data_IF_625033385994
#
_entry.id   IF_625033385994
#
_cell.length_a   1.000
_cell.length_b   1.000
_cell.length_c   1.000
_cell.angle_alpha   90.00
_cell.angle_beta   90.00
_cell.angle_gamma   90.00
#
_symmetry.space_group_name_H-M   'P 1'
#
loop_
_entity.id
_entity.type
_entity.pdbx_description
1 polymer ?
#
# COMPACT_ATOMS: atom_id res chain seq x y z
N UNK A 1 4.18 11.75 21.35
CA UNK A 1 3.39 12.34 20.25
C UNK A 1 4.09 12.12 19.01
N UNK A 2 3.13 11.20 17.84
CA UNK A 2 3.53 10.64 16.93
C UNK A 2 4.39 11.97 15.94
N UNK A 3 5.28 12.15 16.12
CA UNK A 3 5.88 13.60 15.38
C UNK A 3 6.41 13.02 13.89
N UNK A 4 6.96 12.00 13.46
CA UNK A 4 7.60 12.00 11.85
C UNK A 4 6.63 10.88 11.03
N UNK A 5 4.94 11.14 11.02
CA UNK A 5 4.50 10.34 9.90
C UNK A 5 4.18 11.08 8.41
N UNK A 6 5.19 10.07 7.54
CA UNK A 6 4.27 11.09 6.41
C UNK A 6 2.89 11.50 6.22
N UNK A 7 3.22 13.03 4.93
CA UNK A 7 1.75 13.41 4.43
C UNK A 7 2.19 12.79 3.60
N UNK A 8 0.88 11.73 3.02
CA UNK A 8 0.52 10.87 2.22
C UNK A 8 -0.54 9.80 2.17
N UNK A 9 -0.36 9.08 0.64
CA UNK A 9 -1.55 8.34 0.67
C UNK A 9 -1.37 6.74 1.63
N UNK A 10 -2.25 6.13 2.15
CA UNK A 10 -1.67 5.12 2.79
C UNK A 10 -3.05 3.68 2.69
N UNK A 11 -2.50 2.35 2.15
CA UNK A 11 -3.41 1.81 1.99
C UNK A 11 -4.02 1.33 3.09
N UNK A 12 -5.21 1.17 3.48
CA UNK A 12 -5.77 0.95 4.78
C UNK A 12 -7.08 -0.26 4.99
N UNK A 13 -7.32 -0.49 3.39
CA UNK A 13 -7.86 -1.89 3.34
C UNK A 13 -7.88 -2.26 1.85
N UNK A 14 -8.36 -3.78 1.42
CA UNK A 14 -8.95 -3.72 0.03
C UNK A 14 -10.07 -3.09 0.13
N UNK A 15 -10.60 -2.54 -1.46
CA UNK A 15 -12.43 -2.95 -1.67
C UNK A 15 -13.01 -3.62 -1.35
N UNK A 16 -12.16 -5.08 -1.26
CA UNK A 16 -13.42 -6.22 -1.20
C UNK A 16 -13.37 -6.48 0.45
N UNK A 17 -12.56 -5.59 1.06
CA UNK A 17 -12.75 -6.35 2.96
C UNK A 17 -14.11 -5.22 3.14
N UNK A 18 -14.41 -4.54 2.51
CA UNK A 18 -15.28 -3.50 2.79
C UNK A 18 -16.90 -3.64 1.47
N UNK A 19 -17.63 -4.20 2.55
CA UNK A 19 -19.24 -5.00 1.85
C UNK A 19 -20.13 -3.58 1.97
N UNK A 20 -20.58 -3.71 0.55
CA UNK A 20 -22.18 -2.86 0.52
C UNK A 20 -22.36 -2.34 2.20
N UNK A 21 -22.52 -1.04 2.47
CA UNK A 21 -23.16 -0.48 3.95
C UNK A 21 -22.51 -1.24 4.97
N UNK A 22 -20.84 -1.68 5.08
CA UNK A 22 -19.78 -2.24 5.42
C UNK A 22 -19.74 -1.04 6.30
N UNK A 23 -19.27 -1.66 7.58
CA UNK A 23 -18.92 -0.24 8.83
C UNK A 23 -17.32 -1.38 9.43
N UNK A 24 -15.99 -1.42 9.54
CA UNK A 24 -15.21 -2.08 9.93
C UNK A 24 -13.91 -0.86 10.67
N UNK A 25 -13.54 -1.67 11.75
CA UNK A 25 -12.79 -1.28 12.47
C UNK A 25 -11.51 -1.03 11.75
N UNK A 26 -10.58 0.14 11.44
CA UNK A 26 -8.91 0.12 11.33
C UNK A 26 -7.95 0.60 12.84
N UNK A 27 -6.94 0.44 13.08
CA UNK A 27 -5.47 0.75 13.62
C UNK A 27 -4.47 0.97 12.69
N UNK A 28 -4.39 2.18 12.42
CA UNK A 28 -3.14 2.88 11.98
C UNK A 28 -2.86 4.17 12.55
N UNK A 29 -1.30 4.62 12.61
CA UNK A 29 -0.99 5.80 13.14
C UNK A 29 -0.95 6.04 14.41
N UNK A 30 -1.05 4.92 15.36
CA UNK A 30 -1.53 4.54 16.69
C UNK A 30 -2.72 5.31 17.14
N UNK A 31 -3.68 5.15 16.10
CA UNK A 31 -5.07 5.69 15.84
C UNK A 31 -6.14 4.72 15.78
N UNK A 32 -7.36 4.49 16.25
CA UNK A 32 -8.63 3.97 16.15
C UNK A 32 -9.95 5.05 15.03
N UNK A 33 -9.32 4.25 13.61
CA UNK A 33 -10.78 4.86 12.70
C UNK A 33 -12.11 4.35 12.23
N UNK A 34 -12.62 4.42 11.80
CA UNK A 34 -13.70 3.34 11.07
C UNK A 34 -13.81 3.66 10.05
N UNK A 35 -13.40 2.62 8.76
CA UNK A 35 -13.95 2.92 8.00
C UNK A 35 -15.24 2.57 7.44
N UNK A 36 -15.55 2.93 6.64
CA UNK A 36 -17.83 2.74 6.28
C UNK A 36 -17.98 2.93 4.67
N UNK A 37 -18.91 2.57 4.09
CA UNK A 37 -19.23 2.68 3.02
C UNK A 37 -20.77 3.04 2.74
N UNK A 38 -21.14 4.07 2.01
CA UNK A 38 -22.34 4.30 2.01
C UNK A 38 -23.44 3.84 0.73
N UNK A 39 -24.39 4.14 1.17
CA UNK A 39 -25.25 3.71 0.33
C UNK A 39 -25.27 3.79 -1.74
N UNK A 40 -25.05 4.75 -2.10
CA UNK A 40 -24.07 5.14 -2.93
C UNK A 40 -22.45 4.86 -3.57
N UNK A 41 -22.31 4.02 -2.83
CA UNK A 41 -21.13 2.89 -2.61
C UNK A 41 -19.95 3.49 -2.64
N UNK A 42 -19.81 4.56 -2.04
CA UNK A 42 -18.26 5.48 -1.43
C UNK A 42 -17.54 4.93 -0.10
N UNK A 43 -16.33 4.82 -0.17
CA UNK A 43 -15.89 4.90 1.34
C UNK A 43 -15.75 5.61 1.79
N UNK A 44 -15.81 5.89 3.54
CA UNK A 44 -15.66 7.09 4.12
C UNK A 44 -14.44 6.80 5.66
N UNK A 45 -13.79 7.65 5.80
CA UNK A 45 -13.16 7.52 7.00
C UNK A 45 -13.53 8.43 8.28
N UNK A 46 -13.96 8.46 9.28
CA UNK A 46 -13.76 8.84 10.63
C UNK A 46 -12.56 8.76 11.91
N UNK A 47 -12.29 9.33 12.51
CA UNK A 47 -12.39 8.64 13.68
C UNK A 47 -12.63 7.73 14.31
N UNK A 48 -12.52 6.91 14.82
CA UNK A 48 -13.20 5.74 15.46
C UNK A 48 -14.35 5.77 16.64
N UNK A 49 -14.21 7.14 17.47
CA UNK A 49 -14.85 7.30 18.34
C UNK A 49 -15.84 8.42 18.30
N UNK A 50 -17.13 8.10 18.78
CA UNK A 50 -18.25 9.00 18.89
C UNK A 50 -17.73 10.52 19.58
N UNK A 51 -17.93 11.79 19.40
CA UNK A 51 -17.60 12.62 20.06
C UNK A 51 -18.69 13.09 20.88
N UNK A 52 -19.97 12.26 21.10
CA UNK A 52 -20.82 12.49 22.04
C UNK A 52 -20.22 12.18 23.21
N UNK A 53 -19.93 10.99 23.14
CA UNK A 53 -19.58 9.73 24.62
C UNK A 53 -18.82 8.42 24.56
N UNK A 54 -17.96 8.88 23.26
CA UNK A 54 -17.25 7.76 22.86
C UNK A 54 -17.65 6.95 22.49
N UNK A 55 -18.34 6.37 21.68
CA UNK A 55 -18.82 4.94 21.49
C UNK A 55 -18.13 4.85 20.50
N UNK A 56 -17.22 3.55 20.18
CA UNK A 56 -16.47 2.92 18.87
C UNK A 56 -17.29 2.84 17.80
N UNK A 57 -17.50 3.30 16.58
CA UNK A 57 -18.45 3.77 15.84
C UNK A 57 -18.50 2.32 15.05
N UNK A 58 -17.61 1.66 14.87
CA UNK A 58 -17.39 0.57 14.05
C UNK A 58 -18.12 -1.06 14.75
N UNK A 59 -18.23 -0.91 16.33
CA UNK A 59 -19.11 -1.65 16.71
C UNK A 59 -20.11 -1.46 16.87
N UNK A 60 -21.16 -2.02 15.88
CA UNK A 60 -22.56 -2.06 15.88
C UNK A 60 -22.80 -0.61 15.29
N UNK A 61 -22.06 0.39 14.83
CA UNK A 61 -22.47 1.66 13.95
C UNK A 61 -23.03 0.67 12.56
N UNK A 62 -24.27 1.41 12.05
CA UNK A 62 -24.39 1.11 10.63
C UNK A 62 -24.97 2.25 9.97
N UNK A 63 -25.19 1.54 8.45
CA UNK A 63 -24.93 3.05 7.52
C UNK A 63 -26.86 3.05 7.23
N UNK A 64 -27.14 4.76 7.04
CA UNK A 64 -28.71 4.84 7.16
C UNK A 64 -28.41 6.01 5.61
N UNK A 65 -29.20 5.92 4.75
CA UNK A 65 -28.52 6.99 3.44
C UNK A 65 -26.88 7.06 3.31
N UNK A 66 -26.64 8.37 3.39
CA UNK A 66 -25.39 8.79 3.62
C UNK A 66 -25.13 9.25 5.03
N UNK A 67 -25.49 8.53 5.71
CA UNK A 67 -24.89 8.75 7.37
C UNK A 67 -24.86 7.50 8.03
N UNK A 68 -23.41 7.42 8.73
CA UNK A 68 -22.88 6.67 9.76
C UNK A 68 -23.97 6.88 10.96
N UNK A 69 -24.44 5.85 11.43
CA UNK A 69 -25.17 6.02 12.50
C UNK A 69 -24.72 5.35 14.04
N UNK A 70 -24.30 6.09 15.03
CA UNK A 70 -23.44 6.39 16.27
C UNK A 70 -24.80 4.57 17.24
N UNK A 71 -23.84 3.25 17.23
CA UNK A 71 -24.68 2.15 17.80
C UNK A 71 -25.06 2.38 19.50
N UNK A 72 -24.88 3.39 20.20
CA UNK A 72 -24.96 3.82 21.14
C UNK A 72 -26.40 4.73 21.59
N UNK A 73 -26.04 5.79 20.69
CA UNK A 73 -27.50 6.59 21.09
C UNK A 73 -27.60 7.42 20.06
N UNK A 74 -27.57 6.24 18.61
CA UNK A 74 -28.19 6.64 17.30
C UNK A 74 -28.02 7.91 16.82
N UNK A 75 -27.35 9.01 16.77
CA UNK A 75 -27.07 10.47 16.36
C UNK A 75 -26.04 9.65 15.16
N UNK A 76 -26.33 10.58 14.27
CA UNK A 76 -26.18 10.46 12.60
C UNK A 76 -24.72 10.93 12.28
N UNK A 77 -23.99 10.82 11.34
CA UNK A 77 -23.03 11.59 10.77
C UNK A 77 -22.88 11.51 9.73
N UNK A 78 -22.63 12.69 8.99
CA UNK A 78 -22.90 12.43 7.41
C UNK A 78 -21.51 12.35 7.04
N UNK A 79 -20.87 12.56 5.71
CA UNK A 79 -19.83 12.21 5.00
C UNK A 79 -18.80 12.58 5.07
N UNK A 80 -19.14 14.15 5.87
CA UNK A 80 -18.15 15.33 6.04
C UNK A 80 -17.59 15.38 7.73
N UNK A 81 -18.22 14.02 8.28
CA UNK A 81 -18.35 14.26 9.70
C UNK A 81 -19.20 15.30 10.48
N UNK A 82 -20.51 16.01 10.20
CA UNK A 82 -20.89 16.74 10.42
C UNK A 82 -22.01 16.06 11.61
N UNK A 83 -22.68 16.44 12.24
CA UNK A 83 -24.04 15.55 12.80
C UNK A 83 -25.41 15.99 12.25
N UNK A 84 -25.46 14.92 11.75
CA UNK A 84 -26.74 15.00 10.49
C UNK A 84 -28.17 15.17 11.35
N UNK A 85 -28.32 14.16 12.62
CA UNK A 85 -29.37 14.30 12.86
C UNK A 85 -28.92 13.94 14.49
N UNK A 86 -30.12 13.30 15.55
CA UNK A 86 -30.08 13.13 16.79
C UNK A 86 -31.16 12.60 16.71
N UNK A 87 -31.77 11.42 17.59
CA UNK A 87 -33.16 10.49 18.17
C UNK A 87 -34.02 11.65 18.51
N UNK A 88 -33.57 12.66 19.42
CA UNK A 88 -34.37 13.08 20.02
C UNK A 88 -35.36 14.02 19.53
N UNK A 89 -36.36 14.05 18.86
CA UNK A 89 -37.55 15.16 18.40
C UNK A 89 -37.22 16.26 19.35
N UNK A 90 -37.57 17.55 18.47
CA UNK A 90 -37.58 18.61 19.56
C UNK A 90 -36.25 19.81 19.99
N UNK A 91 -35.19 18.67 19.71
CA UNK A 91 -33.71 19.32 20.18
C UNK A 91 -33.25 20.05 18.95
N UNK A 92 -32.44 20.72 18.88
CA UNK A 92 -31.13 21.46 18.37
C UNK A 92 -30.36 20.74 17.66
N UNK A 93 -30.12 20.42 16.52
CA UNK A 93 -29.01 19.61 16.30
C UNK A 93 -27.76 20.39 16.88
N UNK A 94 -27.13 19.22 17.27
CA UNK A 94 -25.68 20.21 17.92
C UNK A 94 -24.82 20.58 16.50
N UNK A 95 -24.08 21.88 17.02
CA UNK A 95 -22.72 21.91 15.82
C UNK A 95 -21.21 20.76 16.37
N UNK A 96 -22.10 19.32 16.74
CA UNK A 96 -20.82 18.46 16.77
C UNK A 96 -19.95 18.14 15.66
N UNK A 97 -19.08 17.43 15.51
CA UNK A 97 -18.21 17.24 14.21
C UNK A 97 -16.90 16.63 14.72
N UNK A 98 -17.41 15.01 14.16
CA UNK A 98 -16.17 14.01 14.11
C UNK A 98 -15.29 14.39 13.01
N UNK A 99 -13.85 13.84 13.18
CA UNK A 99 -12.73 14.22 12.28
C UNK A 99 -13.21 13.32 11.10
N UNK A 100 -13.26 14.00 9.79
CA UNK A 100 -13.28 12.75 8.76
C UNK A 100 -11.91 13.06 8.10
N UNK A 101 -11.78 11.68 7.21
CA UNK A 101 -10.59 11.92 6.51
C UNK A 101 -10.30 11.71 4.95
N UNK A 102 -9.64 12.82 4.11
CA UNK A 102 -9.67 11.93 2.66
C UNK A 102 -9.58 10.41 2.36
N UNK A 103 -10.55 9.80 1.74
CA UNK A 103 -10.35 8.78 1.01
C UNK A 103 -10.39 8.64 -0.55
N UNK A 104 -9.36 7.93 -0.62
CA UNK A 104 -9.77 7.24 -2.73
C UNK A 104 -9.56 5.69 -2.55
N UNK A 105 -10.51 5.28 -3.49
CA UNK A 105 -10.63 4.48 -3.61
C UNK A 105 -10.21 3.89 -5.05
N UNK A 106 -8.91 3.38 -5.24
CA UNK A 106 -8.56 2.89 -6.72
C UNK A 106 -7.79 2.03 -6.77
N UNK A 107 -7.35 0.97 -7.68
CA UNK A 107 -6.45 -0.45 -7.80
C UNK A 107 -6.93 -1.41 -7.11
N UNK A 108 -8.14 -1.57 -6.55
CA UNK A 108 -8.82 -2.06 -5.78
C UNK A 108 -8.61 -2.35 -4.13
N UNK A 109 -7.96 -1.10 -3.90
CA UNK A 109 -7.55 -0.44 -2.66
C UNK A 109 -7.93 0.80 -2.25
N UNK A 110 -7.96 0.65 -0.89
CA UNK A 110 -8.99 1.80 -0.17
C UNK A 110 -7.82 2.61 0.63
N UNK A 111 -7.31 3.90 0.00
CA UNK A 111 -6.59 4.72 0.48
C UNK A 111 -7.17 5.78 1.49
N UNK A 112 -6.47 5.91 2.88
CA UNK A 112 -6.36 7.22 3.30
C UNK A 112 -5.35 8.10 3.24
N UNK A 113 -5.47 9.60 2.90
CA UNK A 113 -4.47 10.59 2.57
C UNK A 113 -4.33 11.22 4.55
N UNK A 114 -3.13 10.82 4.70
CA UNK A 114 -2.65 10.91 6.68
C UNK A 114 -1.92 12.84 6.13
N UNK A 115 -2.27 13.97 6.72
CA UNK A 115 -1.56 15.05 6.82
C UNK A 115 -1.00 15.19 8.42
N UNK A 116 -0.14 15.67 8.84
CA UNK A 116 0.45 16.11 10.35
C UNK A 116 -0.51 17.61 10.64
N UNK A 117 -0.96 18.56 9.65
CA UNK A 117 -1.61 19.22 10.07
C UNK A 117 -2.61 19.58 8.90
N UNK A 118 -3.35 18.01 9.06
CA UNK A 118 -5.07 17.89 8.06
C UNK A 118 -4.96 18.84 6.97
N UNK A 119 -4.14 19.46 6.00
CA UNK A 119 -4.88 19.66 5.08
C UNK A 119 -4.99 18.56 4.46
N UNK A 120 -6.09 18.99 2.96
CA UNK A 120 -5.90 18.15 1.99
C UNK A 120 -4.97 17.86 0.77
N UNK A 121 -5.04 16.88 0.37
CA UNK A 121 -4.51 15.87 -0.67
C UNK A 121 -4.08 16.98 -1.70
N UNK A 122 -2.98 17.27 -2.10
CA UNK A 122 -3.16 18.25 -3.90
C UNK A 122 -2.47 17.20 -4.85
N UNK A 123 -2.54 16.35 -4.99
CA UNK A 123 -2.06 14.90 -5.46
C UNK A 123 -2.54 13.38 -5.36
N UNK A 124 -3.16 12.88 -6.33
CA UNK A 124 -3.85 10.98 -5.77
C UNK A 124 -3.36 10.29 -6.77
N UNK A 125 -3.39 8.70 -6.12
CA UNK A 125 -2.66 7.88 -6.87
C UNK A 125 -3.33 7.54 -8.32
N UNK A 126 -2.56 7.50 -9.32
CA UNK A 126 -3.53 7.14 -10.60
C UNK A 126 -4.00 5.73 -10.74
N UNK A 127 -4.96 5.46 -11.28
CA UNK A 127 -5.51 3.89 -11.62
C UNK A 127 -4.31 3.31 -13.17
N UNK A 128 -4.02 2.62 -12.17
CA UNK A 128 -2.94 1.77 -13.04
C UNK A 128 -3.51 1.18 -14.07
N UNK A 129 -2.99 1.10 -15.23
CA UNK A 129 -3.79 0.66 -16.86
C UNK A 129 -3.93 -0.70 -16.57
N UNK A 130 -2.94 -1.54 -16.38
CA UNK A 130 -2.64 -3.26 -16.60
C UNK A 130 -3.60 -3.68 -15.65
N UNK A 131 -3.97 -3.14 -14.35
CA UNK A 131 -5.35 -3.85 -13.66
C UNK A 131 -6.88 -3.12 -13.79
N UNK A 132 -6.97 -2.69 -15.08
CA UNK A 132 -7.94 -2.35 -15.37
C UNK A 132 -7.89 -3.52 -17.31
N UNK A 133 -6.96 -3.86 -17.49
CA UNK A 133 -6.63 -4.75 -18.88
C UNK A 133 -7.25 -6.03 -18.70
N UNK A 134 -8.08 -6.55 -19.72
CA UNK A 134 -8.63 -7.80 -19.48
C UNK A 134 -7.29 -9.04 -19.88
N UNK A 135 -5.87 -8.34 -20.52
CA UNK A 135 -4.30 -9.21 -21.05
C UNK A 135 -4.01 -9.43 -19.10
N UNK A 136 -4.51 -9.17 -17.71
CA UNK A 136 -3.70 -9.41 -17.35
C UNK A 136 -5.03 -9.63 -16.27
N UNK A 137 -4.06 -10.43 -15.06
CA UNK A 137 -5.02 -11.03 -13.70
C UNK A 137 -5.60 -10.18 -12.78
N UNK A 138 -6.72 -10.36 -11.96
CA UNK A 138 -7.22 -9.50 -11.07
C UNK A 138 -5.83 -9.01 -10.16
N UNK A 139 -6.20 -8.05 -9.69
CA UNK A 139 -4.91 -7.61 -8.42
C UNK A 139 -5.31 -8.67 -7.39
N UNK A 140 -4.30 -9.94 -6.83
CA UNK A 140 -4.38 -10.44 -5.90
C UNK A 140 -3.70 -10.18 -4.66
N UNK A 141 -4.09 -10.22 -3.45
CA UNK A 141 -2.97 -10.23 -2.22
C UNK A 141 -2.31 -11.77 -2.08
N UNK A 142 -0.77 -10.99 -2.05
CA UNK A 142 -0.16 -12.51 -2.14
C UNK A 142 -0.16 -12.73 -0.65
N UNK A 143 0.31 -11.76 0.39
CA UNK A 143 0.23 -11.62 1.57
C UNK A 143 0.07 -10.34 2.49
N UNK A 144 0.11 -10.04 3.99
CA UNK A 144 0.04 -9.16 4.82
C UNK A 144 0.47 -9.42 6.12
N UNK A 145 2.02 -8.21 6.01
CA UNK A 145 2.35 -8.54 7.41
C UNK A 145 2.61 -7.27 8.70
N UNK A 146 2.69 -7.79 9.75
CA UNK A 146 2.64 -6.82 10.48
C UNK A 146 4.77 -6.77 11.41
N UNK A 147 5.40 -5.80 10.82
CA UNK A 147 6.82 -5.71 10.52
C UNK A 147 7.17 -4.57 11.65
N UNK A 148 8.35 -5.29 12.26
CA UNK A 148 8.72 -4.12 13.04
C UNK A 148 9.87 -3.62 12.73
N UNK A 149 9.62 -2.38 11.62
CA UNK A 149 10.11 -1.35 10.94
C UNK A 149 9.61 -0.12 10.63
N UNK A 150 10.87 0.97 10.55
CA UNK A 150 10.13 2.11 10.03
C UNK A 150 9.63 2.47 8.38
N UNK A 151 9.02 3.34 7.53
CA UNK A 151 8.56 4.04 6.77
C UNK A 151 9.95 3.52 5.83
N UNK A 152 10.79 4.39 6.54
CA UNK A 152 11.76 4.52 5.81
C UNK A 152 12.51 3.89 5.04
N UNK A 153 13.11 2.64 6.18
CA UNK A 153 13.98 1.28 5.63
C UNK A 153 12.89 0.52 5.17
N UNK A 154 11.34 0.56 4.83
CA UNK A 154 10.59 -0.35 3.96
C UNK A 154 10.82 0.22 2.71
N UNK A 155 11.23 1.89 2.36
CA UNK A 155 11.72 2.81 1.08
C UNK A 155 12.79 2.05 0.52
N UNK A 156 13.96 1.89 1.60
CA UNK A 156 15.26 1.93 1.09
C UNK A 156 15.53 0.48 0.73
N UNK A 157 14.64 -0.40 0.79
CA UNK A 157 14.61 -1.56 0.77
C UNK A 157 14.46 -1.93 -1.06
N UNK A 158 13.76 -1.23 -1.64
CA UNK A 158 13.30 -1.28 -2.84
C UNK A 158 14.44 -0.59 -3.56
N UNK A 159 14.72 0.23 -3.26
CA UNK A 159 16.27 1.11 -4.25
C UNK A 159 17.43 0.56 -3.74
N UNK A 160 17.28 -0.57 -2.80
CA UNK A 160 18.75 -1.58 -2.71
C UNK A 160 19.05 -2.32 -3.72
N UNK A 161 20.06 -1.97 -4.57
CA UNK A 161 20.52 -2.68 -5.40
C UNK A 161 21.10 -4.29 -4.84
N UNK A 162 21.83 -3.96 -4.20
CA UNK A 162 23.20 -4.68 -3.62
C UNK A 162 21.95 -6.12 -2.84
N UNK A 163 21.26 -6.04 -1.71
CA UNK A 163 20.79 -6.74 -1.30
C UNK A 163 19.81 -8.20 -2.32
N UNK A 164 19.61 -7.04 -3.67
CA UNK A 164 18.92 -8.29 -4.12
C UNK A 164 19.91 -10.19 -4.76
N UNK A 165 21.32 -9.72 -4.80
CA UNK A 165 22.19 -10.72 -5.23
C UNK A 165 22.95 -10.96 -4.47
N UNK A 166 22.87 -10.50 -2.82
CA UNK A 166 23.03 -11.62 -1.56
C UNK A 166 22.06 -11.55 -1.04
N UNK A 167 20.63 -11.00 -0.73
CA UNK A 167 19.95 -11.77 -0.27
C UNK A 167 18.99 -12.57 -0.91
N UNK A 168 18.81 -12.76 -2.08
CA UNK A 168 17.75 -13.48 -2.82
C UNK A 168 18.91 -13.58 -3.94
N UNK A 169 20.04 -14.44 -3.31
CA UNK A 169 21.19 -15.21 -4.00
C UNK A 169 20.77 -16.11 -4.43
N UNK A 170 19.61 -16.72 -4.48
CA UNK A 170 18.61 -17.82 -5.16
C UNK A 170 18.16 -17.06 -6.29
N UNK A 171 17.60 -16.76 -6.42
CA UNK A 171 16.60 -15.68 -7.23
C UNK A 171 17.36 -14.87 -8.14
N UNK A 172 18.32 -14.00 -7.62
CA UNK A 172 18.96 -13.13 -8.77
C UNK A 172 20.70 -13.20 -8.46
N UNK A 173 21.26 -13.00 -10.07
CA UNK A 173 22.40 -13.60 -10.02
C UNK A 173 23.05 -12.45 -9.84
N UNK A 174 22.48 -11.29 -10.58
CA UNK A 174 23.08 -9.90 -10.72
C UNK A 174 21.87 -8.75 -10.88
N UNK A 175 21.84 -7.53 -10.40
CA UNK A 175 20.95 -6.04 -10.70
C UNK A 175 21.92 -4.87 -10.97
N UNK A 176 21.10 -4.17 -11.71
CA UNK A 176 21.86 -2.89 -12.11
C UNK A 176 21.00 -1.57 -12.08
N UNK A 177 21.16 -0.78 -11.27
CA UNK A 177 19.69 0.52 -11.25
C UNK A 177 20.97 1.44 -12.55
N UNK A 178 19.59 1.37 -13.49
CA UNK A 178 19.80 2.65 -14.09
C UNK A 178 19.45 4.43 -13.83
N UNK A 179 19.40 4.11 -12.28
CA UNK A 179 19.09 5.81 -11.83
C UNK A 179 17.25 5.74 -11.55
N UNK A 180 17.26 7.24 -10.61
CA UNK A 180 16.08 7.21 -10.78
C UNK A 180 15.52 8.83 -11.58
N UNK A 181 14.40 8.73 -11.51
CA UNK A 181 13.71 9.93 -12.32
C UNK A 181 12.84 10.10 -10.77
N UNK A 182 12.47 11.36 -11.08
CA UNK A 182 11.46 12.10 -9.81
C UNK A 182 11.03 13.31 -10.64
N UNK A 183 9.38 13.60 -10.34
CA UNK A 183 8.31 14.51 -10.62
C UNK A 183 7.82 14.49 -9.64
N UNK A 184 7.92 15.47 -8.80
CA UNK A 184 6.90 15.87 -7.44
C UNK A 184 6.79 14.89 -6.29
N UNK A 185 5.70 13.97 -6.37
CA UNK A 185 5.41 12.99 -5.40
C UNK A 185 5.57 11.42 -5.87
N UNK A 186 6.21 11.97 -7.03
CA UNK A 186 6.77 10.26 -8.18
C UNK A 186 7.98 10.56 -8.19
N UNK A 187 8.22 9.11 -7.80
CA UNK A 187 9.88 8.74 -8.14
C UNK A 187 9.94 7.33 -9.07
N UNK A 188 10.21 7.30 -9.97
CA UNK A 188 10.86 6.28 -10.76
C UNK A 188 11.98 5.59 -10.90
N UNK A 189 11.92 4.44 -10.72
CA UNK A 189 13.09 3.61 -10.26
C UNK A 189 13.38 2.39 -11.75
N UNK A 190 14.79 2.78 -12.63
CA UNK A 190 14.54 1.76 -13.75
C UNK A 190 16.08 0.77 -13.51
N UNK A 191 16.04 -0.75 -13.66
CA UNK A 191 16.60 -1.79 -12.95
C UNK A 191 16.61 -2.88 -14.30
N UNK A 192 18.01 -3.10 -14.60
CA UNK A 192 18.21 -4.67 -15.05
C UNK A 192 18.85 -5.95 -14.58
N UNK A 193 18.32 -6.72 -14.11
CA UNK A 193 18.53 -7.78 -13.60
C UNK A 193 18.71 -9.46 -14.31
N UNK A 194 19.75 -9.88 -13.53
CA UNK A 194 19.83 -11.37 -13.88
C UNK A 194 19.10 -12.38 -13.04
N UNK A 195 18.34 -13.38 -13.31
CA UNK A 195 17.83 -14.36 -12.75
C UNK A 195 18.62 -15.91 -12.79
N UNK A 196 18.69 -16.64 -11.39
CA UNK A 196 19.22 -17.86 -11.53
C UNK A 196 18.42 -18.74 -12.26
N UNK A 197 18.42 -19.18 -13.51
CA UNK A 197 17.06 -20.29 -14.10
C UNK A 197 17.09 -21.47 -13.14
N UNK A 198 18.08 -22.18 -12.39
CA UNK A 198 17.31 -23.42 -11.33
C UNK A 198 17.03 -23.34 -10.13
N UNK A 199 16.73 -21.69 -9.81
CA UNK A 199 16.12 -21.77 -8.41
C UNK A 199 14.46 -21.18 -8.78
N UNK A 200 14.10 -20.39 -9.48
CA UNK A 200 12.85 -20.32 -9.55
C UNK A 200 12.27 -21.33 -10.43
N UNK A 201 10.87 -21.52 -9.79
CA UNK A 201 9.79 -22.61 -10.06
C UNK A 201 9.60 -22.87 -11.64
N UNK A 202 9.52 -21.79 -12.22
CA UNK A 202 9.07 -20.81 -13.66
C UNK A 202 10.54 -21.07 -14.50
N UNK A 203 11.93 -21.63 -14.12
CA UNK A 203 13.59 -21.06 -14.07
C UNK A 203 13.67 -22.22 -15.59
N UNK A 204 12.77 -22.78 -15.95
CA UNK A 204 12.96 -23.72 -17.40
C UNK A 204 12.26 -22.70 -18.32
N UNK A 205 11.40 -22.02 -18.14
CA UNK A 205 10.46 -21.26 -19.07
C UNK A 205 10.80 -19.67 -19.39
N UNK A 206 11.74 -19.22 -18.65
CA UNK A 206 12.08 -17.41 -18.42
C UNK A 206 13.73 -17.83 -18.37
N UNK A 207 13.99 -16.60 -19.65
CA UNK A 207 15.90 -16.26 -19.66
C UNK A 207 16.06 -16.17 -18.35
N UNK A 208 17.60 -15.51 -18.88
CA UNK A 208 18.53 -15.23 -17.52
C UNK A 208 18.00 -13.81 -17.49
N UNK A 209 17.50 -12.85 -18.41
CA UNK A 209 17.76 -11.34 -18.13
C UNK A 209 16.61 -10.90 -18.08
N UNK A 210 16.40 -9.98 -17.31
CA UNK A 210 14.95 -9.18 -17.35
C UNK A 210 14.81 -7.74 -17.32
N UNK A 211 14.07 -6.72 -17.64
CA UNK A 211 14.03 -5.15 -16.61
C UNK A 211 13.04 -5.27 -15.43
N UNK A 212 12.95 -4.15 -14.91
CA UNK A 212 12.53 -3.71 -13.96
C UNK A 212 11.84 -2.42 -13.75
N UNK A 213 10.56 -1.79 -13.85
CA UNK A 213 10.24 -0.53 -13.46
C UNK A 213 9.95 -0.32 -12.32
N UNK A 214 10.29 0.59 -11.21
CA UNK A 214 9.39 0.51 -9.78
C UNK A 214 9.05 1.93 -9.98
N UNK A 215 7.70 2.03 -9.73
CA UNK A 215 6.99 3.58 -9.31
C UNK A 215 6.65 4.03 -8.18
N UNK A 216 7.27 4.62 -7.26
CA UNK A 216 6.25 5.44 -6.03
C UNK A 216 5.67 6.52 -6.22
N UNK A 217 4.42 6.45 -5.72
CA UNK A 217 3.32 7.32 -5.87
C UNK A 217 3.33 7.79 -3.89
N UNK A 218 4.34 8.46 -4.10
CA UNK A 218 3.80 8.99 -2.00
C UNK A 218 5.77 7.12 -1.85
N UNK A 219 5.68 7.68 -0.39
CA UNK A 219 6.43 6.77 0.50
C UNK A 219 5.94 5.42 0.13
N UNK A 220 4.40 5.62 0.44
CA UNK A 220 3.63 4.57 1.03
C UNK A 220 2.98 3.31 -0.11
N UNK A 221 3.40 3.54 -1.04
CA UNK A 221 2.70 2.88 -2.36
C UNK A 221 3.42 2.80 -3.72
N UNK A 222 4.17 1.66 -3.85
CA UNK A 222 5.02 1.43 -5.37
C UNK A 222 4.31 0.27 -5.82
N UNK A 223 4.61 0.44 -7.14
CA UNK A 223 4.05 0.00 -8.39
C UNK A 223 5.22 -0.71 -9.61
N UNK A 224 5.72 -1.91 -9.20
CA UNK A 224 6.99 -2.71 -10.09
C UNK A 224 6.24 -3.44 -10.86
N UNK A 225 6.99 -2.88 -12.10
CA UNK A 225 6.63 -3.91 -13.34
C UNK A 225 8.23 -4.29 -13.86
N UNK A 226 7.96 -5.71 -13.68
CA UNK A 226 8.84 -6.73 -13.70
C UNK A 226 8.45 -7.25 -15.81
N UNK A 227 9.98 -7.93 -16.59
CA UNK A 227 9.36 -8.14 -17.73
C UNK A 227 10.65 -9.16 -18.27
N UNK A 228 10.31 -10.08 -18.46
CA UNK A 228 11.19 -10.57 -18.84
C UNK A 228 11.86 -11.11 -20.12
N UNK A 229 13.22 -10.79 -20.70
CA UNK A 229 13.24 -11.05 -22.05
C UNK A 229 13.54 -12.78 -22.64
N UNK A 230 12.93 -13.12 -22.99
CA UNK A 230 12.97 -14.60 -24.08
C UNK A 230 11.93 -14.95 -24.78
N UNK A 231 12.15 -16.57 -24.56
CA UNK A 231 10.86 -17.44 -26.11
C UNK A 231 9.76 -16.75 -25.09
N UNK A 232 9.67 -16.47 -24.21
CA UNK A 232 7.88 -16.20 -23.55
C UNK A 232 8.19 -14.90 -22.91
N UNK A 233 7.52 -13.87 -23.02
CA UNK A 233 7.33 -12.34 -22.50
C UNK A 233 6.69 -12.42 -21.53
N UNK A 234 6.97 -12.90 -20.40
CA UNK A 234 6.04 -12.51 -19.09
C UNK A 234 6.42 -10.96 -18.34
N UNK A 235 5.08 -10.77 -17.95
CA UNK A 235 5.00 -9.79 -17.68
C UNK A 235 4.10 -9.78 -15.76
N UNK A 236 4.98 -9.38 -15.43
CA UNK A 236 4.79 -9.42 -13.41
C UNK A 236 4.41 -7.78 -13.27
N UNK A 237 3.57 -7.66 -12.21
CA UNK A 237 3.15 -6.01 -11.37
C UNK A 237 2.93 -7.08 -10.27
N UNK A 238 3.82 -6.16 -9.37
CA UNK A 238 3.77 -6.31 -8.04
C UNK A 238 2.97 -5.00 -7.18
N UNK A 239 2.47 -4.90 -6.22
CA UNK A 239 1.94 -3.38 -5.38
C UNK A 239 2.73 -3.71 -4.11
N UNK A 240 3.31 -2.99 -4.04
CA UNK A 240 4.05 -2.90 -2.44
C UNK A 240 3.19 -1.80 -1.74
N UNK A 241 2.52 -1.75 -0.52
CA UNK A 241 2.11 -0.63 0.19
C UNK A 241 2.97 -1.53 1.70
N UNK A 242 3.19 0.03 2.63
CA UNK A 242 3.70 0.37 4.33
C UNK A 242 2.60 1.51 4.54
N UNK A 243 1.95 0.97 5.57
CA UNK A 243 1.05 1.90 6.32
C UNK A 243 1.75 1.47 7.78
N UNK A 244 1.77 2.78 8.50
CA UNK A 244 2.49 2.69 9.75
C UNK A 244 1.72 2.73 10.34
N UNK A 245 1.34 1.38 11.67
CA UNK A 245 0.43 0.80 12.55
C UNK A 245 0.66 1.96 13.84
N UNK A 246 1.90 2.19 14.45
CA UNK A 246 1.90 2.39 15.60
C UNK A 246 3.82 3.20 15.18
N UNK A 247 4.06 3.57 15.89
CA UNK A 247 5.44 3.64 16.19
C UNK A 247 6.84 2.63 15.93
N UNK A 248 6.49 1.72 16.12
CA UNK A 248 7.65 0.35 16.39
C UNK A 248 7.02 -0.31 14.94
N UNK A 249 5.82 -0.48 14.05
CA UNK A 249 4.93 -1.27 13.69
C UNK A 249 4.56 -0.63 12.49
N UNK A 250 4.78 -1.33 11.00
CA UNK A 250 4.44 -1.42 9.58
C UNK A 250 3.75 -2.47 9.21
N UNK A 251 2.48 -2.16 8.90
CA UNK A 251 1.66 -2.93 7.62
C UNK A 251 1.99 -2.76 6.59
N UNK A 252 2.68 -3.89 5.86
CA UNK A 252 3.38 -4.12 4.18
C UNK A 252 2.69 -5.41 3.89
N UNK A 253 2.06 -5.22 2.66
CA UNK A 253 1.37 -6.35 1.90
C UNK A 253 1.58 -5.91 0.49
N UNK A 254 1.90 -7.03 -0.25
CA UNK A 254 1.88 -6.95 -1.08
C UNK A 254 0.81 -7.82 -1.91
N UNK A 255 0.40 -7.05 -3.20
CA UNK A 255 -0.46 -7.29 -4.05
C UNK A 255 0.63 -7.74 -5.75
N UNK A 256 -0.10 -8.73 -6.42
CA UNK A 256 0.84 -9.13 -7.44
C UNK A 256 -0.38 -9.04 -8.47
N UNK A 257 -0.09 -8.68 -10.17
CA UNK A 257 -1.44 -9.26 -10.97
C UNK A 257 -0.21 -9.98 -12.14
N UNK A 258 -0.45 -10.56 -12.84
CA UNK A 258 0.40 -11.69 -14.17
C UNK A 258 -0.18 -11.13 -15.87
N UNK A 259 0.72 -10.91 -16.31
CA UNK A 259 0.26 -10.96 -17.60
C UNK A 259 -0.07 -12.01 -18.41
N UNK A 260 -1.23 -12.29 -18.66
CA UNK A 260 -2.28 -13.90 -18.88
C UNK A 260 -1.04 -14.19 -20.63
N UNK A 261 -0.75 -15.45 -20.28
CA UNK A 261 -0.39 -16.40 -21.56
C UNK A 261 -0.75 -16.84 -22.02
N UNK A 262 -0.94 -17.34 -23.52
CA UNK A 262 -1.30 -18.44 -24.15
C UNK A 262 -0.45 -19.48 -24.10
N UNK A 263 -1.28 -20.73 -23.98
CA UNK A 263 -2.26 -21.61 -23.81
C UNK A 263 -2.95 -21.10 -22.00
N UNK A 264 -4.56 -20.86 -22.11
CA UNK A 264 -5.06 -20.86 -20.59
C UNK A 264 -4.29 -21.30 -19.50
N UNK A 265 -4.06 -22.97 -19.34
CA UNK A 265 -3.87 -23.51 -18.79
C UNK A 265 -2.40 -23.69 -18.10
N UNK A 266 -1.68 -22.77 -18.73
CA UNK A 266 -0.24 -22.58 -18.56
C UNK A 266 0.07 -21.02 -17.82
N UNK A 267 -1.48 -20.39 -18.18
CA UNK A 267 -1.14 -18.64 -17.09
C UNK A 267 -1.73 -19.41 -16.08
N UNK A 268 -2.37 -20.42 -15.17
CA UNK A 268 -3.08 -20.67 -14.05
C UNK A 268 -1.53 -21.42 -12.92
N UNK A 269 -0.85 -21.92 -14.08
CA UNK A 269 0.35 -22.74 -13.36
C UNK A 269 1.51 -21.53 -13.29
N UNK A 270 2.01 -20.75 -14.02
CA UNK A 270 3.01 -19.57 -14.09
C UNK A 270 2.32 -18.39 -13.07
N UNK A 271 1.14 -18.29 -13.19
CA UNK A 271 0.26 -17.28 -11.50
C UNK A 271 0.60 -17.88 -10.26
N UNK A 272 0.26 -18.87 -9.90
CA UNK A 272 0.86 -19.73 -8.70
C UNK A 272 2.30 -20.21 -8.95
N UNK A 273 3.16 -19.83 -10.01
CA UNK A 273 4.20 -19.94 -9.50
C UNK A 273 5.05 -18.37 -9.14
N UNK A 274 4.63 -17.77 -9.80
CA UNK A 274 5.47 -16.23 -9.71
C UNK A 274 4.40 -15.83 -8.35
N UNK A 275 3.42 -15.87 -7.66
CA UNK A 275 2.91 -15.63 -6.54
C UNK A 275 4.05 -16.35 -5.56
N UNK A 276 4.42 -17.43 -5.48
CA UNK A 276 5.26 -18.17 -4.50
C UNK A 276 6.48 -17.18 -4.66
N UNK A 277 7.33 -17.46 -5.56
CA UNK A 277 8.33 -17.00 -5.51
C UNK A 277 8.48 -15.29 -5.11
N UNK A 278 7.58 -14.32 -5.70
CA UNK A 278 7.09 -13.15 -4.74
C UNK A 278 7.23 -13.29 -3.17
N UNK A 279 6.31 -14.39 -2.72
CA UNK A 279 6.62 -14.59 -1.36
C UNK A 279 7.82 -14.94 -0.60
N UNK A 280 8.55 -16.07 -1.11
CA UNK A 280 9.34 -16.42 -0.61
C UNK A 280 10.71 -15.38 -0.83
N UNK A 281 10.70 -14.57 -1.86
CA UNK A 281 11.56 -13.51 -1.81
C UNK A 281 11.43 -12.21 -0.88
N UNK A 282 10.39 -12.01 -0.38
CA UNK A 282 9.71 -11.12 0.25
C UNK A 282 9.85 -11.62 1.70
N UNK A 283 9.60 -12.93 2.00
CA UNK A 283 9.64 -13.45 3.52
C UNK A 283 11.60 -13.31 3.53
N UNK A 284 12.28 -13.61 3.25
CA UNK A 284 13.93 -12.85 3.23
C UNK A 284 13.60 -11.98 4.11
N UNK A 285 13.43 -10.41 3.11
CA UNK A 285 13.39 -9.06 3.54
C UNK A 285 12.46 -8.95 5.16
N UNK A 286 12.00 -9.39 5.12
CA UNK A 286 10.80 -9.24 6.33
C UNK A 286 11.72 -9.82 7.37
N UNK A 287 12.58 -10.97 7.36
CA UNK A 287 13.40 -11.47 8.39
C UNK A 287 14.56 -10.31 8.55
N UNK A 288 15.67 -9.46 7.36
CA UNK A 288 16.11 -8.11 7.72
C UNK A 288 15.53 -6.97 8.30
N UNK A 289 14.53 -6.57 7.70
CA UNK A 289 13.59 -5.77 8.26
C UNK A 289 12.68 -5.68 9.91
N UNK A 290 12.59 -6.68 10.65
CA UNK A 290 12.38 -6.88 11.86
C UNK A 290 13.65 -6.64 13.02
N UNK A 291 14.87 -7.33 12.09
CA UNK A 291 15.99 -7.27 13.14
C UNK A 291 16.75 -6.17 12.45
N UNK A 292 16.59 -5.15 11.36
CA UNK A 292 17.36 -4.07 11.47
C UNK A 292 17.21 -2.95 12.71
N UNK A 293 18.51 -1.97 12.51
CA UNK A 293 18.13 -0.92 13.35
C UNK A 293 18.41 0.45 12.01
N UNK A 294 17.57 1.68 12.44
CA UNK A 294 17.45 2.68 11.21
C UNK A 294 18.33 2.94 11.57
N UNK A 295 19.27 3.59 10.71
CA UNK A 295 20.55 3.92 10.22
C UNK A 295 20.32 5.58 8.95
N UNK A 296 20.28 6.57 9.97
CA UNK A 296 19.66 7.80 9.12
C UNK A 296 20.86 8.72 7.84
N UNK A 297 22.14 7.95 8.78
CA UNK A 297 23.41 8.30 7.78
C UNK A 297 24.45 7.58 7.03
N UNK A 298 23.64 6.58 6.52
CA UNK A 298 24.40 5.31 6.08
C UNK A 298 25.89 5.37 4.95
N UNK A 299 26.97 5.25 5.25
CA UNK A 299 28.23 5.18 4.32
C UNK A 299 27.68 4.27 2.85
N UNK A 300 27.17 5.10 1.77
CA UNK A 300 26.61 4.68 0.60
C UNK A 300 27.82 4.40 -0.46
N UNK A 301 27.91 3.65 -1.21
CA UNK A 301 29.06 3.20 -2.65
C UNK A 301 27.74 3.32 -3.83
N UNK A 302 28.70 3.17 -5.00
CA UNK A 302 27.72 3.83 -6.21
C UNK A 302 26.69 1.80 -6.59
N UNK A 303 27.57 0.81 -6.08
CA UNK A 303 26.89 -0.25 -6.50
C UNK A 303 25.70 -0.68 -5.27
N UNK A 304 25.26 0.49 -3.92
CA UNK A 304 24.38 0.15 -3.24
C UNK A 304 22.98 0.62 -3.65
N UNK A 305 22.87 1.03 -4.98
CA UNK A 305 22.06 1.88 -5.87
C UNK A 305 21.33 3.37 -5.81
N UNK A 306 20.44 3.73 -5.94
CA UNK A 306 20.17 5.26 -5.46
C UNK A 306 19.25 5.96 -3.86
N UNK A 307 19.58 4.72 -3.08
CA UNK A 307 18.98 5.30 -1.68
C UNK A 307 19.22 6.74 -1.17
N UNK A 308 20.58 7.21 -1.41
CA UNK A 308 20.64 8.54 -0.70
C UNK A 308 19.67 9.81 -2.33
N UNK A 309 19.24 9.46 -3.89
CA UNK A 309 17.85 10.11 -4.06
C UNK A 309 16.88 9.89 -3.28
N UNK A 310 16.55 8.31 -2.98
CA UNK A 310 15.00 7.99 -2.71
C UNK A 310 15.03 8.95 -1.19
N UNK A 311 16.08 9.13 -0.63
CA UNK A 311 15.78 9.48 0.67
C UNK A 311 15.46 11.14 0.98
N UNK A 312 16.36 11.76 0.29
CA UNK A 312 16.30 13.30 -0.31
C UNK A 312 15.10 13.36 -1.09
N UNK A 313 13.99 12.57 -2.01
CA UNK A 313 13.24 13.06 -2.31
C UNK A 313 11.96 12.30 -1.11
N UNK A 314 12.32 11.29 -0.35
CA UNK A 314 10.84 11.03 0.97
C UNK A 314 11.00 12.11 1.23
N UNK A 315 12.26 13.03 2.09
CA UNK A 315 11.75 13.79 2.98
C UNK A 315 10.50 15.15 2.56
N UNK A 316 10.41 15.50 1.77
CA UNK A 316 9.44 16.16 1.46
C UNK A 316 7.72 16.28 1.81
N UNK A 317 8.34 14.56 2.23
CA UNK A 317 6.58 14.19 2.58
C UNK A 317 6.79 14.48 4.56
N UNK A 318 8.22 14.57 5.13
CA UNK A 318 7.90 14.72 6.10
C UNK A 318 8.07 16.47 6.59
N UNK A 319 6.82 16.87 7.08
CA UNK A 319 7.04 18.37 7.39
C UNK A 319 6.30 18.96 9.17
#
# INVERSE_FOLDING_TARGET
MYSNLPNSWFRVARSEDLSAKGVIPLHYFGKDFVLFRTEDGKPHIFDAHCPHLGAHLAHGGRIQGQTLRCPYHGWLWDTNGQCAAIPYPDKPKPKAKIQSWPVLEVNGLIMMYHHHQGKLPDWEIPQIPELISQEWTPLRLVRQWKVRTTLQDYMDNSVDVSHLYNLHSRTFKSAHSHGVQIDGPILTHRMSQKYNLSSLAAGKLVLEDGSVTTIYYGPAYDVSFYWTEGKLKLGLLTIFTGTPIDNDYLDIAIFYSVKKVLPFPLSLILNKMLKQDVLETFEQDVSILENKKDIRNPPLYQDDGPVRQSRSWASQFYS
#
